data_IF_201318052110
#
_entry.id   IF_201318052110
#
_cell.length_a   1.000
_cell.length_b   1.000
_cell.length_c   1.000
_cell.angle_alpha   90.00
_cell.angle_beta   90.00
_cell.angle_gamma   90.00
#
_symmetry.space_group_name_H-M   'P 1'
#
loop_
_entity.id
_entity.type
_entity.pdbx_description
1 polymer ?
#
# COMPACT_ATOMS: atom_id res chain seq x y z
N UNK A 1 12.14 -14.94 10.82
CA UNK A 1 10.53 -14.12 11.32
C UNK A 1 9.20 -14.12 10.81
N UNK A 2 10.26 -13.26 9.51
CA UNK A 2 9.02 -12.25 8.53
C UNK A 2 8.58 -13.31 7.63
N UNK A 3 8.94 -14.82 7.12
CA UNK A 3 8.19 -15.19 6.45
C UNK A 3 6.56 -15.83 7.00
N UNK A 4 6.55 -16.02 8.14
CA UNK A 4 5.39 -16.49 8.69
C UNK A 4 3.70 -15.53 8.72
N UNK A 5 4.31 -14.41 8.97
CA UNK A 5 3.32 -12.97 8.72
C UNK A 5 2.97 -12.82 7.62
N UNK A 6 3.50 -12.97 6.19
CA UNK A 6 3.83 -12.75 5.03
C UNK A 6 2.85 -13.75 4.01
N UNK A 7 2.82 -15.40 4.89
CA UNK A 7 2.07 -16.31 4.33
C UNK A 7 0.58 -16.28 5.20
N UNK A 8 0.69 -15.32 6.15
CA UNK A 8 -0.96 -15.42 6.72
C UNK A 8 -1.36 -14.68 6.30
N UNK A 9 -0.65 -13.50 5.95
CA UNK A 9 -1.11 -11.90 4.79
C UNK A 9 -1.65 -12.73 3.63
N UNK A 10 -0.62 -13.51 2.59
CA UNK A 10 -1.38 -13.61 1.74
C UNK A 10 -2.53 -14.81 1.58
N UNK A 11 -2.75 -16.03 3.19
CA UNK A 11 -3.63 -16.83 3.21
C UNK A 11 -4.96 -15.61 3.50
N UNK A 12 -5.30 -14.66 3.94
CA UNK A 12 -5.91 -13.94 4.35
C UNK A 12 -6.66 -13.23 2.89
N UNK A 13 -5.44 -12.51 2.45
CA UNK A 13 -6.38 -12.25 0.77
C UNK A 13 -6.87 -13.26 0.13
N UNK A 14 -6.53 -14.92 0.23
CA UNK A 14 -7.24 -15.34 -0.62
C UNK A 14 -8.49 -15.68 -0.27
N UNK A 15 -8.75 -15.80 1.44
CA UNK A 15 -9.91 -16.02 1.80
C UNK A 15 -10.92 -14.88 1.53
N UNK A 16 -10.54 -13.68 2.09
CA UNK A 16 -11.14 -12.20 1.52
C UNK A 16 -11.59 -11.78 0.29
N UNK A 17 -10.75 -12.60 -0.93
CA UNK A 17 -10.89 -12.09 -1.67
C UNK A 17 -9.56 -10.60 -2.63
N UNK A 18 -10.67 -10.23 -3.14
CA UNK A 18 -9.80 -9.09 -3.90
C UNK A 18 -9.93 -8.02 -3.01
N UNK A 19 -8.51 -7.28 -2.09
CA UNK A 19 -8.33 -6.38 -0.97
C UNK A 19 -7.52 -5.43 -1.43
N UNK A 20 -7.45 -4.12 -0.81
CA UNK A 20 -6.52 -3.07 -0.68
C UNK A 20 -5.42 -3.31 0.64
N UNK A 21 -4.45 -3.27 0.79
CA UNK A 21 -3.68 -3.50 2.13
C UNK A 21 -3.44 -2.40 2.31
N UNK A 22 -3.46 -1.71 3.79
CA UNK A 22 -2.75 -0.65 4.21
C UNK A 22 -1.87 -1.46 5.63
N UNK A 23 -0.67 -1.11 5.37
CA UNK A 23 0.49 -1.63 6.41
C UNK A 23 1.25 -0.31 6.98
N UNK A 24 1.36 -0.59 8.13
CA UNK A 24 2.13 0.55 8.61
C UNK A 24 3.97 -0.17 9.14
N UNK A 25 5.07 0.21 8.51
CA UNK A 25 5.80 0.43 9.17
C UNK A 25 6.59 -1.45 8.18
N UNK A 26 7.10 -2.35 9.15
CA UNK A 26 6.83 -3.76 8.53
C UNK A 26 5.71 -4.48 8.08
N UNK A 27 4.62 -3.83 8.21
CA UNK A 27 3.59 -4.29 7.69
C UNK A 27 3.28 -3.72 6.19
N UNK A 28 3.69 -2.54 6.12
CA UNK A 28 3.37 -2.09 4.89
C UNK A 28 4.67 -2.52 3.82
N UNK A 29 6.02 -3.01 4.44
CA UNK A 29 6.91 -3.72 3.71
C UNK A 29 6.27 -5.03 3.04
N UNK A 30 5.77 -5.97 3.67
CA UNK A 30 5.24 -6.96 4.08
C UNK A 30 3.94 -7.11 2.99
N UNK A 31 2.82 -5.93 2.94
CA UNK A 31 2.39 -5.72 1.69
C UNK A 31 2.92 -5.30 0.59
N UNK A 32 3.86 -4.58 0.38
CA UNK A 32 4.81 -3.90 -0.80
C UNK A 32 5.25 -5.22 -1.32
N UNK A 33 6.04 -6.15 -0.57
CA UNK A 33 6.25 -7.64 -0.94
C UNK A 33 5.72 -7.97 -1.84
N UNK A 34 4.27 -8.27 -1.60
CA UNK A 34 2.91 -9.05 -2.26
C UNK A 34 2.60 -8.07 -3.45
N UNK A 35 2.68 -6.67 -3.14
CA UNK A 35 2.54 -6.27 -4.44
C UNK A 35 3.52 -6.50 -5.51
N UNK A 36 4.87 -6.65 -5.03
CA UNK A 36 6.03 -7.12 -6.02
C UNK A 36 5.83 -8.87 -6.38
N UNK A 37 5.10 -9.84 -5.70
CA UNK A 37 4.74 -10.97 -6.29
C UNK A 37 3.34 -11.12 -7.05
N UNK A 38 2.93 -12.13 -7.43
CA UNK A 38 1.97 -11.96 -8.83
C UNK A 38 0.87 -12.62 -7.38
N UNK A 39 0.53 -11.71 -6.92
CA UNK A 39 -0.79 -12.05 -6.39
C UNK A 39 -2.60 -11.79 -6.44
N UNK A 40 -2.91 -12.24 -6.98
CA UNK A 40 -4.10 -12.21 -8.25
C UNK A 40 -5.36 -11.48 -6.83
N UNK A 41 -5.03 -11.50 -5.76
CA UNK A 41 -6.71 -10.84 -4.41
C UNK A 41 -5.95 -9.43 -4.32
N UNK A 42 -4.68 -9.26 -4.37
CA UNK A 42 -4.14 -7.69 -4.27
C UNK A 42 -4.66 -6.82 -4.96
N UNK A 43 -5.33 -5.65 -4.69
CA UNK A 43 -5.71 -4.79 -5.85
C UNK A 43 -5.35 -3.30 -5.42
N UNK A 44 -4.53 -3.28 -4.46
CA UNK A 44 -3.29 -2.26 -4.18
C UNK A 44 -2.90 -2.19 -3.06
N UNK A 45 -1.77 -1.11 -2.54
CA UNK A 45 -0.94 -1.07 -1.45
C UNK A 45 -0.85 1.00 -0.89
N UNK A 46 -1.43 0.80 -0.06
CA UNK A 46 -0.75 2.17 1.36
C UNK A 46 -0.06 1.92 2.08
N UNK A 47 1.22 2.03 1.72
CA UNK A 47 2.44 1.78 2.77
C UNK A 47 2.04 3.25 3.79
N UNK A 48 2.63 2.57 5.53
CA UNK A 48 2.48 4.10 6.18
C UNK A 48 4.09 4.33 6.77
N UNK A 49 4.80 4.74 6.12
CA UNK A 49 6.52 4.70 6.70
C UNK A 49 7.16 3.33 6.23
N UNK A 50 7.08 2.56 5.39
CA UNK A 50 7.37 1.08 5.17
C UNK A 50 8.96 1.75 4.87
N UNK A 51 9.33 0.51 5.57
CA UNK A 51 11.39 0.96 5.31
C UNK A 51 11.50 -0.02 4.34
N UNK A 52 11.45 0.72 2.90
CA UNK A 52 12.10 0.35 1.53
C UNK A 52 12.47 1.21 0.97
N UNK A 53 13.09 1.16 0.27
CA UNK A 53 14.07 2.21 -0.75
C UNK A 53 14.26 1.39 -2.01
N UNK A 54 14.75 2.36 -2.86
CA UNK A 54 15.74 2.18 -4.10
C UNK A 54 14.24 2.54 -5.29
N UNK A 55 14.32 1.90 -6.31
CA UNK A 55 13.16 1.25 -7.12
C UNK A 55 12.36 0.12 -7.34
N UNK A 56 11.15 0.58 -6.78
CA UNK A 56 10.33 -0.35 -7.23
C UNK A 56 9.59 -0.79 -8.50
N UNK A 57 9.04 -1.63 -8.72
CA UNK A 57 7.88 -1.77 -9.70
C UNK A 57 6.53 -3.32 -9.71
N UNK A 58 5.91 -2.54 -8.72
CA UNK A 58 4.97 -3.19 -8.20
C UNK A 58 3.64 -3.57 -9.12
N UNK A 59 2.83 -5.00 -9.03
CA UNK A 59 2.35 -5.58 -10.04
C UNK A 59 0.85 -4.76 -9.89
N UNK A 60 0.44 -4.13 -8.81
CA UNK A 60 -0.95 -3.75 -8.32
C UNK A 60 -0.48 -2.00 -8.47
N UNK A 61 -1.09 -0.66 -7.97
CA UNK A 61 -1.17 0.43 -7.69
C UNK A 61 -0.50 0.44 -5.91
N UNK A 62 0.75 0.92 -5.67
CA UNK A 62 0.94 1.17 -4.91
C UNK A 62 1.33 3.22 -4.08
N UNK A 63 0.88 3.43 -2.94
CA UNK A 63 0.99 4.59 -2.48
C UNK A 63 1.71 4.35 -1.12
N UNK A 64 2.39 5.58 -0.83
CA UNK A 64 3.34 5.89 0.18
C UNK A 64 3.16 6.68 0.91
N UNK A 65 2.84 6.78 2.32
CA UNK A 65 2.79 7.84 2.87
C UNK A 65 4.40 8.56 3.76
N UNK A 66 5.33 9.01 3.47
CA UNK A 66 6.32 9.29 4.31
C UNK A 66 6.10 10.15 5.90
N UNK A 67 7.18 9.76 6.79
CA UNK A 67 7.29 10.53 8.29
C UNK A 67 8.60 11.80 7.88
N UNK A 68 8.72 12.21 8.94
CA UNK A 68 10.09 12.74 9.01
C UNK A 68 11.62 12.28 8.39
N UNK A 69 11.31 10.90 9.34
CA UNK A 69 12.32 9.73 8.87
C UNK A 69 12.50 9.45 8.06
N UNK A 70 11.19 8.81 7.10
CA UNK A 70 11.08 8.54 5.95
C UNK A 70 11.48 9.49 4.34
N UNK A 71 12.29 10.80 5.24
CA UNK A 71 12.11 11.36 4.08
C UNK A 71 13.83 11.62 3.43
N UNK A 72 14.79 10.72 4.10
CA UNK A 72 16.06 10.26 3.98
C UNK A 72 15.76 8.85 2.89
N UNK A 73 15.17 8.12 3.04
CA UNK A 73 15.10 6.79 2.01
C UNK A 73 14.74 7.16 0.70
N UNK A 74 15.66 6.88 -0.17
CA UNK A 74 15.15 7.21 -1.82
C UNK A 74 14.31 6.11 -2.26
N UNK A 75 13.08 6.54 -2.82
CA UNK A 75 12.17 5.31 -3.37
C UNK A 75 11.48 6.14 -4.57
N UNK A 76 11.37 5.32 -5.60
CA UNK A 76 11.07 5.14 -6.82
C UNK A 76 9.77 4.25 -6.89
N UNK A 77 8.77 4.16 -7.88
CA UNK A 77 8.05 3.11 -7.87
C UNK A 77 6.39 3.36 -7.78
N UNK A 78 6.14 4.08 -6.47
CA UNK A 78 4.99 3.76 -6.40
C UNK A 78 4.74 4.98 -7.20
N UNK A 79 3.08 4.92 -7.13
CA UNK A 79 1.90 5.95 -7.94
C UNK A 79 2.21 7.25 -7.32
N UNK A 80 1.96 7.51 -6.25
CA UNK A 80 2.26 8.29 -5.41
C UNK A 80 2.84 8.41 -3.88
N UNK A 81 4.02 9.95 -3.66
CA UNK A 81 4.90 9.23 -2.32
C UNK A 81 4.47 10.53 -1.61
N UNK A 82 3.37 10.61 -0.61
CA UNK A 82 3.16 12.08 0.19
C UNK A 82 3.59 11.74 1.40
N UNK A 83 4.37 13.11 1.97
CA UNK A 83 5.41 13.19 2.95
C UNK A 83 3.89 13.98 3.78
N UNK A 84 4.76 13.95 5.56
CA UNK A 84 3.99 13.94 6.48
C UNK A 84 4.94 14.74 7.55
N UNK A 85 4.66 16.11 7.60
CA UNK A 85 5.44 16.29 9.21
C UNK A 85 5.19 15.84 10.32
N UNK A 86 4.74 14.25 10.27
CA UNK A 86 5.04 13.98 11.57
C UNK A 86 6.15 12.67 11.97
N UNK A 87 5.91 12.11 13.06
CA UNK A 87 6.87 11.07 13.25
C UNK A 87 6.26 9.83 13.07
N UNK A 88 7.28 9.12 12.88
CA UNK A 88 7.29 7.94 11.93
C UNK A 88 5.89 6.78 12.99
N UNK A 89 6.12 6.55 14.27
CA UNK A 89 5.00 5.69 14.76
C UNK A 89 3.36 6.59 15.06
N UNK A 90 3.23 7.70 14.76
CA UNK A 90 2.27 8.81 14.67
C UNK A 90 2.10 8.57 13.29
N UNK A 91 1.96 7.87 12.18
CA UNK A 91 1.56 8.04 11.07
C UNK A 91 -0.01 7.82 11.31
N UNK A 92 -0.45 6.15 11.19
CA UNK A 92 -1.58 5.81 11.62
C UNK A 92 -2.37 6.72 12.53
N UNK A 93 -2.26 7.38 13.33
CA UNK A 93 -3.28 8.08 14.38
C UNK A 93 -3.33 9.74 13.75
N UNK A 94 -2.45 10.24 12.53
CA UNK A 94 -2.68 11.63 12.14
C UNK A 94 -3.67 11.36 11.08
N UNK A 95 -4.86 12.64 11.65
CA UNK A 95 -6.01 12.91 10.92
C UNK A 95 -5.72 12.98 9.16
N UNK A 96 -5.03 13.64 9.13
CA UNK A 96 -3.83 14.10 7.43
C UNK A 96 -3.65 13.02 6.61
N UNK A 97 -3.13 12.11 7.61
CA UNK A 97 -2.87 10.71 6.55
C UNK A 97 -3.89 9.85 6.39
N UNK A 98 -4.59 9.80 7.68
CA UNK A 98 -6.21 9.00 7.74
C UNK A 98 -7.24 9.61 6.69
N UNK A 99 -7.26 10.74 6.76
CA UNK A 99 -8.09 11.61 5.30
C UNK A 99 -7.24 10.88 4.14
N UNK A 100 -5.95 10.91 3.66
CA UNK A 100 -5.62 10.56 2.63
C UNK A 100 -5.57 9.19 2.45
N UNK A 101 -5.49 8.74 3.50
CA UNK A 101 -5.76 6.68 3.19
C UNK A 101 -6.91 6.35 2.30
N UNK A 102 -8.01 7.74 2.70
CA UNK A 102 -9.74 7.24 2.58
C UNK A 102 -9.75 7.34 1.18
N UNK A 103 -8.90 9.10 0.78
CA UNK A 103 -8.79 9.17 -0.97
C UNK A 103 -8.16 8.47 -1.78
N UNK A 104 -6.99 7.95 -1.26
CA UNK A 104 -6.40 6.89 -2.25
C UNK A 104 -7.44 5.24 -2.32
N UNK A 105 -8.00 5.06 -1.35
CA UNK A 105 -9.11 3.94 -1.34
C UNK A 105 -10.08 4.33 -2.02
N UNK A 106 -10.81 5.92 -2.22
CA UNK A 106 -11.80 6.22 -3.03
C UNK A 106 -11.20 6.03 -4.88
N UNK A 107 -10.34 6.43 -4.65
CA UNK A 107 -9.33 6.16 -6.14
C UNK A 107 -9.21 4.99 -6.52
N UNK A 108 -8.45 4.09 -6.09
CA UNK A 108 -8.96 2.79 -6.42
C UNK A 108 -10.03 1.73 -6.44
N UNK A 109 -11.19 2.43 -5.77
CA UNK A 109 -12.18 1.93 -5.78
C UNK A 109 -13.38 2.16 -7.55
N UNK A 110 -12.32 3.78 -7.50
CA UNK A 110 -12.80 4.60 -8.79
C UNK A 110 -12.60 3.63 -10.00
N UNK A 111 -11.14 2.88 -10.09
CA UNK A 111 -10.62 2.52 -10.87
C UNK A 111 -10.89 1.30 -11.47
N UNK A 112 -11.32 0.69 -10.44
CA UNK A 112 -12.20 -0.79 -10.43
C UNK A 112 -13.33 -0.53 -11.13
N UNK A 113 -14.30 0.42 -10.85
CA UNK A 113 -15.79 0.48 -11.51
C UNK A 113 -15.43 0.79 -12.92
N UNK A 114 -14.40 1.96 -13.62
CA UNK A 114 -14.05 2.16 -14.99
C UNK A 114 -13.74 1.33 -15.63
N UNK A 115 -13.23 0.23 -15.13
CA UNK A 115 -12.67 -1.57 -15.37
C UNK A 115 -13.66 -2.16 -15.64
N UNK A 116 -14.42 -2.35 -15.19
CA UNK A 116 -15.87 -3.07 -15.07
C UNK A 116 -17.03 -2.41 -16.52
N UNK A 117 -17.04 -1.76 -16.48
CA UNK A 117 -17.89 -1.04 -17.43
C UNK A 117 -17.30 -0.86 -18.82
N UNK A 118 -16.08 -1.47 -18.77
CA UNK A 118 -15.18 -1.44 -20.08
C UNK A 118 -14.80 -2.50 -20.58
N UNK A 119 -15.07 -3.49 -19.93
CA UNK A 119 -15.30 -5.08 -19.77
C UNK A 119 -16.72 -5.69 -20.57
N UNK A 120 -17.83 -5.16 -20.35
CA UNK A 120 -19.14 -5.21 -20.58
C UNK A 120 -19.88 -4.63 -21.85
N UNK A 121 -18.71 -3.86 -22.84
CA UNK A 121 -19.32 -3.61 -23.96
C UNK A 121 -18.62 -4.31 -25.07
#
# INVERSE_FOLDING_TARGET
>A
AVHGELDVLANTLRELGRAVVVGHSLGGLQAVTLALADNPHLAGVIGLGSPVAGYLNPRVPYFEARSIMGWALPLFGPVEVKRFLVGHATLPFCSAVQRWVVEKLEELADENTNRLSHKSN
#
